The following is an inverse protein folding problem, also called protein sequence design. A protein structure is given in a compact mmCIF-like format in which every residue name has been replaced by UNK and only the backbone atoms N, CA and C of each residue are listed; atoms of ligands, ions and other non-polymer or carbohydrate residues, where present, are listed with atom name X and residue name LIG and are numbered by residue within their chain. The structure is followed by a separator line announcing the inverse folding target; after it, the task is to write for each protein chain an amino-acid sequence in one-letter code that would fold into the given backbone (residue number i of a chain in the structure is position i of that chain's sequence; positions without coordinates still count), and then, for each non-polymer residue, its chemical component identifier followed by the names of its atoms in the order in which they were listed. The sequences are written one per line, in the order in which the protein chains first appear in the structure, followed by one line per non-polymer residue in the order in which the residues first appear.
data_IF_901472081617
#
_entry.id   IF_901472081617
#
_cell.length_a   1.000
_cell.length_b   1.000
_cell.length_c   1.000
_cell.angle_alpha   90.00
_cell.angle_beta   90.00
_cell.angle_gamma   90.00
#
_symmetry.space_group_name_H-M   'P 1'
#
loop_
_entity.id
_entity.type
_entity.pdbx_description
1 polymer ?
#
# COMPACT_ATOMS: atom_id res chain seq x y z
N UNK A 1 18.47 -0.46 2.67
CA UNK A 1 16.55 0.03 1.92
C UNK A 1 16.50 -0.96 1.01
N UNK A 2 16.54 -1.51 -0.33
CA UNK A 2 16.20 -2.88 -0.83
C UNK A 2 15.76 -3.79 -0.39
N UNK A 3 16.30 -4.77 1.13
CA UNK A 3 16.19 -5.47 1.70
C UNK A 3 14.48 -5.06 2.29
N UNK A 4 14.76 -4.30 2.93
CA UNK A 4 13.26 -3.62 4.03
C UNK A 4 12.14 -4.00 2.82
N UNK A 5 11.99 -3.14 1.24
CA UNK A 5 11.03 -3.30 0.09
C UNK A 5 11.26 -4.70 0.13
N UNK A 6 12.14 -5.41 -0.59
CA UNK A 6 12.02 -6.77 -0.45
C UNK A 6 10.93 -7.79 0.63
N UNK A 7 11.44 -7.44 1.89
CA UNK A 7 10.87 -7.44 2.86
C UNK A 7 9.57 -7.59 3.28
N UNK A 8 8.80 -6.17 2.96
CA UNK A 8 7.85 -5.95 2.79
C UNK A 8 6.95 -6.75 1.94
N UNK A 9 7.83 -6.99 0.38
CA UNK A 9 6.93 -7.59 -0.47
C UNK A 9 6.66 -8.74 -0.23
N UNK A 10 7.68 -9.57 0.59
CA UNK A 10 7.77 -11.05 0.96
C UNK A 10 6.03 -11.31 2.05
N UNK A 11 6.45 -10.05 2.73
CA UNK A 11 5.64 -9.93 4.06
C UNK A 11 3.99 -10.15 3.93
N UNK A 12 4.04 -9.20 2.07
CA UNK A 12 2.79 -8.95 1.64
C UNK A 12 2.20 -10.14 1.24
N UNK A 13 3.13 -10.90 0.50
CA UNK A 13 2.39 -12.71 0.27
C UNK A 13 2.21 -13.25 0.90
N UNK A 14 3.88 -13.76 2.53
CA UNK A 14 2.82 -14.08 3.28
C UNK A 14 2.24 -13.99 4.49
N UNK A 15 2.04 -12.73 4.54
CA UNK A 15 0.74 -12.22 5.03
C UNK A 15 -0.61 -12.81 4.69
N UNK A 16 -0.44 -13.05 3.33
CA UNK A 16 -1.82 -13.98 2.66
C UNK A 16 -1.86 -15.54 2.91
N UNK A 17 -0.66 -15.92 2.91
CA UNK A 17 -0.74 -17.71 2.56
C UNK A 17 -0.29 -17.99 3.83
N UNK A 18 0.37 -17.53 5.22
CA UNK A 18 0.89 -18.65 6.30
C UNK A 18 0.67 -17.87 7.56
N UNK A 19 0.19 -18.42 8.55
CA UNK A 19 0.11 -18.26 10.06
C UNK A 19 0.96 -17.28 10.75
N UNK A 20 0.92 -16.07 10.53
CA UNK A 20 1.05 -14.66 11.17
C UNK A 20 2.48 -15.27 12.00
N UNK A 21 3.54 -15.60 11.79
CA UNK A 21 4.03 -15.79 12.45
C UNK A 21 5.66 -15.50 12.70
N UNK A 22 6.06 -14.76 11.21
CA UNK A 22 7.49 -14.15 11.18
C UNK A 22 7.68 -12.81 11.29
N UNK A 23 6.59 -11.75 11.06
CA UNK A 23 6.56 -10.21 10.48
C UNK A 23 7.26 -9.37 12.19
N UNK A 24 7.99 -10.54 13.17
CA UNK A 24 8.92 -9.80 14.05
C UNK A 24 10.30 -9.49 13.73
N UNK A 25 10.58 -10.06 12.90
CA UNK A 25 11.83 -9.56 11.93
C UNK A 25 12.03 -8.01 11.27
N UNK A 26 10.91 -7.52 10.94
CA UNK A 26 10.94 -6.24 10.31
C UNK A 26 10.31 -5.09 11.53
N UNK A 27 11.71 -4.62 11.65
CA UNK A 27 11.34 -3.27 12.26
C UNK A 27 11.15 -2.61 11.64
N UNK A 28 9.62 -1.84 12.08
CA UNK A 28 8.68 -0.86 11.43
C UNK A 28 8.51 0.42 12.41
N UNK A 29 9.24 0.00 13.58
CA UNK A 29 9.49 1.06 14.03
C UNK A 29 10.33 2.54 13.58
N UNK A 30 8.99 3.81 14.20
CA UNK A 30 9.95 5.31 13.27
C UNK A 30 9.28 4.92 11.57
N UNK A 31 8.81 4.17 11.01
CA UNK A 31 8.32 4.26 9.51
C UNK A 31 6.99 4.67 9.85
N UNK A 32 6.91 5.51 8.88
CA UNK A 32 5.60 6.20 8.11
C UNK A 32 5.05 5.80 6.63
N UNK A 33 3.98 4.79 7.02
CA UNK A 33 3.43 4.77 5.88
C UNK A 33 1.72 5.02 5.92
N UNK A 34 1.60 5.14 4.86
CA UNK A 34 -0.17 6.05 4.54
C UNK A 34 -0.83 5.58 2.94
N UNK A 35 -2.11 5.36 3.12
CA UNK A 35 -2.52 5.45 1.81
C UNK A 35 -3.41 6.29 1.37
N UNK A 36 -4.09 6.43 0.08
CA UNK A 36 -5.26 6.97 -0.54
C UNK A 36 -6.37 6.00 -0.53
N UNK A 37 -7.83 6.22 -0.79
CA UNK A 37 -8.52 5.10 -0.83
C UNK A 37 -9.07 5.85 -2.72
N UNK A 38 -9.61 4.35 -3.38
CA UNK A 38 -10.40 5.08 -3.99
C UNK A 38 -11.55 5.91 -4.03
N UNK A 39 -12.56 6.25 -4.62
CA UNK A 39 -14.03 7.57 -4.51
C UNK A 39 -14.55 6.10 -3.00
N UNK A 40 -14.86 5.08 -3.22
CA UNK A 40 -15.42 4.76 -2.52
C UNK A 40 -15.40 4.38 -0.46
N UNK A 41 -14.56 5.23 -0.67
CA UNK A 41 -13.92 5.13 1.12
C UNK A 41 -13.28 4.04 1.71
N UNK A 42 -12.95 4.49 2.90
CA UNK A 42 -12.71 3.64 3.78
C UNK A 42 -13.33 1.88 4.09
N UNK A 43 -14.46 1.95 4.44
CA UNK A 43 -15.88 1.15 4.75
C UNK A 43 -16.36 0.58 3.74
N UNK A 44 -15.71 0.35 2.99
CA UNK A 44 -16.68 -0.18 1.09
C UNK A 44 -16.75 -1.15 1.16
N UNK A 45 -16.77 -2.13 2.23
CA UNK A 45 -17.00 -3.83 2.38
C UNK A 45 -15.90 -4.57 1.00
N UNK A 46 -15.04 -4.26 0.63
CA UNK A 46 -14.04 -3.59 -0.42
C UNK A 46 -12.66 -3.75 -0.36
N UNK A 47 -12.00 -3.23 -1.59
CA UNK A 47 -10.81 -2.83 -1.16
C UNK A 47 -10.33 -2.37 -0.43
N UNK A 48 -10.71 -0.99 -0.85
CA UNK A 48 -10.36 -0.20 0.70
C UNK A 48 -10.46 -0.50 1.80
N UNK A 49 -11.41 -1.11 2.45
CA UNK A 49 -11.41 -1.83 3.65
C UNK A 49 -10.32 -2.61 3.98
N UNK A 50 -10.36 -3.64 3.05
CA UNK A 50 -9.51 -4.58 3.45
C UNK A 50 -7.78 -4.03 3.12
N UNK A 51 -7.34 -3.07 2.50
CA UNK A 51 -6.15 -2.59 2.50
C UNK A 51 -5.90 -1.49 3.69
N UNK A 52 -6.95 -1.52 4.83
CA UNK A 52 -6.83 -0.84 5.87
C UNK A 52 -6.71 -1.49 7.00
N UNK A 53 -7.45 -2.95 6.87
CA UNK A 53 -7.25 -3.59 7.45
C UNK A 53 -5.42 -4.67 7.43
N UNK A 54 -5.00 -4.19 6.14
CA UNK A 54 -3.86 -4.96 5.93
C UNK A 54 -2.62 -4.00 6.80
N UNK A 55 -2.80 -2.63 6.87
CA UNK A 55 -1.84 -1.78 7.08
C UNK A 55 -2.35 -1.90 9.11
N UNK A 56 -3.24 -1.81 8.96
CA UNK A 56 -3.53 -2.30 10.82
C UNK A 56 -2.31 -3.46 11.49
N UNK A 57 -2.66 -4.53 11.08
CA UNK A 57 -2.37 -5.60 10.98
C UNK A 57 -0.48 -5.12 10.95
N UNK A 58 -0.07 -4.72 9.97
CA UNK A 58 1.45 -3.98 9.85
C UNK A 58 2.06 -3.22 11.07
N UNK A 59 0.77 -2.06 11.30
CA UNK A 59 1.31 -1.46 12.52
C UNK A 59 1.52 -2.29 13.50
N UNK A 60 0.88 -2.83 13.98
CA UNK A 60 0.55 -3.68 15.08
C UNK A 60 1.45 -4.51 15.53
N UNK A 61 1.92 -5.48 13.71
CA UNK A 61 3.21 -6.37 13.69
C UNK A 61 4.46 -5.93 14.20
N UNK A 62 4.77 -4.79 13.44
CA UNK A 62 6.13 -4.16 13.24
C UNK A 62 6.62 -2.84 14.00
N UNK A 63 5.27 -2.29 14.52
CA UNK A 63 5.35 -0.99 15.11
C UNK A 63 5.12 0.67 14.27
N UNK A 64 5.26 0.22 12.89
CA UNK A 64 5.14 1.13 11.95
C UNK A 64 3.83 2.25 11.99
N UNK A 65 4.08 3.17 11.93
CA UNK A 65 2.85 4.50 11.72
C UNK A 65 1.87 4.42 10.65
N UNK A 66 0.73 4.00 10.51
CA UNK A 66 -0.06 4.07 9.32
C UNK A 66 -1.37 5.32 9.58
N UNK A 67 -1.34 5.89 8.19
CA UNK A 67 -2.50 6.70 7.99
C UNK A 67 -3.15 6.34 6.89
N UNK A 68 -3.89 7.25 6.63
CA UNK A 68 -5.09 6.94 6.13
C UNK A 68 -5.66 8.34 5.24
N UNK A 69 -6.19 8.84 3.86
CA UNK A 69 -6.84 9.71 2.87
C UNK A 69 -7.80 9.04 2.24
N UNK A 70 -9.15 9.73 2.43
CA UNK A 70 -10.39 9.27 1.80
C UNK A 70 -10.23 10.22 0.89
N UNK A 71 -10.25 9.49 -0.82
CA UNK A 71 -10.16 10.50 -1.77
C UNK A 71 -12.33 10.42 -1.87
N UNK A 72 -12.38 11.77 -1.94
CA UNK A 72 -13.73 11.90 -2.52
C UNK A 72 -14.18 11.95 -3.57
N UNK A 73 -13.51 12.10 -4.65
CA UNK A 73 -13.33 12.57 -6.34
C UNK A 73 -12.44 12.07 -6.97
N UNK A 74 -12.14 11.76 -8.02
CA UNK A 74 -11.01 11.11 -8.54
C UNK A 74 -9.97 12.17 -8.98
N UNK A 75 -10.58 13.27 -9.47
CA UNK A 75 -9.42 14.54 -9.33
C UNK A 75 -8.92 15.24 -8.22
N UNK A 76 -8.73 14.46 -7.10
CA UNK A 76 -8.18 14.81 -6.24
C UNK A 76 -6.70 13.34 -5.93
N UNK A 77 -6.85 12.39 -6.80
CA UNK A 77 -5.55 11.52 -6.04
C UNK A 77 -4.29 12.17 -6.17
N UNK A 78 -4.08 12.99 -7.19
CA UNK A 78 -2.69 13.35 -6.64
C UNK A 78 -2.11 14.83 -5.56
N UNK A 79 -3.40 15.07 -5.13
CA UNK A 79 -3.18 16.27 -4.16
C UNK A 79 -3.20 15.56 -2.88
N UNK A 80 -4.08 14.24 -2.69
CA UNK A 80 -3.79 13.96 -1.70
C UNK A 80 -2.69 13.01 -1.13
N UNK A 81 -1.70 12.65 -2.69
CA UNK A 81 -0.78 12.09 -2.87
C UNK A 81 0.52 13.29 -2.16
N UNK A 82 0.32 13.91 -2.74
CA UNK A 82 1.15 15.36 -1.99
C UNK A 82 0.99 15.27 -0.86
N UNK A 83 0.03 15.25 -0.38
CA UNK A 83 -0.25 15.84 1.12
C UNK A 83 0.12 14.67 2.49
N UNK A 84 0.09 13.16 1.40
CA UNK A 84 1.10 12.35 2.43
C UNK A 84 2.52 12.39 2.61
N UNK A 85 3.42 12.76 1.16
CA UNK A 85 4.56 12.90 1.05
C UNK A 85 4.74 14.26 2.07
N UNK A 86 4.32 15.08 1.95
CA UNK A 86 4.53 16.66 2.75
C UNK A 86 4.40 16.04 4.19
N UNK A 87 3.78 14.93 4.70
CA UNK A 87 3.24 14.83 6.05
C UNK A 87 4.49 13.65 6.46
N UNK A 88 5.42 13.58 5.64
CA UNK A 88 6.97 13.08 5.79
C UNK A 88 6.75 11.28 6.01
N UNK A 89 5.48 10.69 4.73
CA UNK A 89 5.65 9.37 4.38
C UNK A 89 6.47 8.59 3.92
N UNK A 90 7.27 7.78 4.00
CA UNK A 90 8.02 6.98 3.50
C UNK A 90 7.50 6.56 2.49
N UNK A 91 6.33 5.60 2.49
CA UNK A 91 5.27 4.84 2.25
C UNK A 91 4.24 5.41 1.84
N UNK A 92 3.86 5.68 0.38
CA UNK A 92 2.30 6.11 0.18
C UNK A 92 1.96 5.22 -1.01
N UNK A 93 0.61 4.52 -0.72
CA UNK A 93 -0.27 3.69 -1.10
C UNK A 93 -1.25 4.09 -2.08
N UNK A 94 -1.58 4.29 -3.28
CA UNK A 94 -3.11 4.20 -3.88
C UNK A 94 -3.99 3.10 -3.74
N UNK A 95 -5.07 3.06 -3.28
CA UNK A 95 -5.82 1.89 -3.59
C UNK A 95 -6.90 1.68 -5.17
N UNK A 96 -6.49 1.10 -5.45
CA UNK A 96 -7.47 0.71 -7.08
C UNK A 96 -7.19 1.38 -8.15
N UNK A 97 -7.17 1.00 -9.08
CA UNK A 97 -6.83 1.15 -10.81
C UNK A 97 -7.04 2.77 -11.29
N UNK A 98 -7.95 3.10 -10.45
CA UNK A 98 -8.23 4.52 -10.61
C UNK A 98 -7.26 5.69 -10.67
N UNK A 99 -6.78 5.39 -9.32
CA UNK A 99 -4.91 6.03 -8.84
C UNK A 99 -3.62 5.96 -9.34
N UNK A 100 -3.82 4.84 -10.45
CA UNK A 100 -2.55 4.06 -10.73
C UNK A 100 -1.60 5.83 -11.51
N UNK A 101 -2.55 6.21 -12.35
CA UNK A 101 -2.08 7.06 -12.89
C UNK A 101 -0.84 8.38 -12.03
N UNK A 102 -2.03 8.57 -11.34
CA UNK A 102 -1.45 9.67 -9.81
C UNK A 102 -0.33 8.74 -9.08
N UNK A 103 -0.26 7.79 -8.82
CA UNK A 103 0.49 7.05 -8.44
C UNK A 103 2.09 7.16 -9.01
N UNK A 104 2.14 6.95 -10.24
CA UNK A 104 3.32 6.90 -10.85
C UNK A 104 3.75 8.18 -11.43
N UNK A 105 3.20 9.54 -11.60
CA UNK A 105 3.20 10.93 -11.20
C UNK A 105 4.04 11.49 -9.98
N UNK A 106 3.09 11.30 -8.94
CA UNK A 106 4.34 11.41 -7.55
C UNK A 106 5.14 10.65 -7.25
N UNK A 107 5.24 9.28 -7.88
CA UNK A 107 6.45 8.92 -8.04
C UNK A 107 7.64 9.41 -8.59
N UNK A 108 7.43 9.56 -9.81
CA UNK A 108 8.46 10.64 -10.48
C UNK A 108 9.04 11.33 -9.83
N UNK A 109 8.17 12.19 -9.10
CA UNK A 109 8.43 13.79 -8.72
C UNK A 109 9.43 13.34 -7.90
N UNK A 110 8.35 12.40 -6.59
CA UNK A 110 9.78 11.91 -5.25
C UNK A 110 10.20 10.51 -5.34
N UNK A 111 11.54 10.93 -5.88
CA UNK A 111 12.53 9.52 -6.19
C UNK A 111 12.71 9.01 -4.66
N UNK A 112 13.13 9.93 -3.79
CA UNK A 112 12.94 9.13 -2.46
C UNK A 112 12.31 8.94 -1.55
N UNK A 113 10.70 8.94 -1.96
CA UNK A 113 9.38 8.20 -1.56
C UNK A 113 8.98 6.59 -2.10
N UNK A 114 9.10 5.30 -1.55
CA UNK A 114 8.26 4.47 -2.32
C UNK A 114 6.82 4.33 -1.92
N UNK A 115 6.40 4.35 -3.27
CA UNK A 115 4.62 3.96 -3.83
C UNK A 115 4.22 2.58 -4.05
N UNK A 116 3.33 2.69 -3.60
CA UNK A 116 2.52 1.28 -4.60
C UNK A 116 0.95 1.75 -4.79
N UNK A 117 0.54 0.91 -6.18
CA UNK A 117 -0.51 0.83 -6.96
C UNK A 117 -1.29 -0.54 -5.92
N UNK A 118 -2.52 -0.43 -5.45
CA UNK A 118 -3.07 -1.99 -5.73
C UNK A 118 -4.06 -2.03 -6.32
N UNK A 119 -4.47 -2.77 -6.83
CA UNK A 119 -5.60 -3.57 -8.33
C UNK A 119 -4.87 -3.07 -9.42
N UNK A 120 -3.02 -3.19 -9.65
CA UNK A 120 -2.78 -2.66 -10.98
C UNK A 120 -1.18 -3.18 -10.86
N UNK A 121 -1.02 -3.49 -12.62
CA UNK A 121 0.11 -3.34 -13.30
C UNK A 121 0.97 -2.63 -13.99
N UNK A 122 1.85 -2.09 -13.61
CA UNK A 122 2.49 -0.83 -14.90
C UNK A 122 3.39 -1.76 -15.51
N UNK A 123 3.65 -1.43 -17.17
CA UNK A 123 4.07 -1.97 -17.90
C UNK A 123 5.82 -1.60 -17.90
N UNK A 124 5.61 -0.36 -17.59
CA UNK A 124 6.88 0.21 -16.95
C UNK A 124 7.18 0.76 -15.47
N UNK A 125 7.24 -0.20 -14.60
CA UNK A 125 7.36 0.31 -12.92
C UNK A 125 8.54 0.68 -12.93
N UNK A 126 8.69 2.18 -12.04
CA UNK A 126 9.44 2.92 -11.64
C UNK A 126 10.15 2.07 -10.21
N UNK A 127 11.53 2.25 -10.48
CA UNK A 127 12.20 1.71 -8.91
C UNK A 127 11.47 1.71 -7.93
N UNK A 128 10.80 2.83 -7.53
CA UNK A 128 10.19 3.83 -6.33
C UNK A 128 8.72 3.06 -6.32
N UNK A 129 8.25 2.24 -7.66
CA UNK A 129 6.67 2.06 -7.60
C UNK A 129 6.52 0.48 -7.21
N UNK A 130 5.50 -0.07 -6.37
CA UNK A 130 5.29 -1.68 -6.78
C UNK A 130 3.73 -1.41 -6.83
N UNK A 131 3.69 -2.25 -8.20
CA UNK A 131 2.13 -2.78 -8.30
C UNK A 131 1.79 -3.97 -7.62
N UNK A 132 0.42 -3.89 -7.02
CA UNK A 132 0.05 -4.95 -6.30
C UNK A 132 -0.77 -5.61 -7.24
N UNK A 133 -0.71 -6.53 -7.74
CA UNK A 133 -2.18 -7.39 -8.41
C UNK A 133 -2.78 -8.33 -7.01
N UNK A 134 -3.82 -8.13 -6.97
CA UNK A 134 -4.32 -9.11 -6.14
C UNK A 134 -4.72 -10.17 -6.87
N UNK A 135 -3.82 -11.53 -6.77
CA UNK A 135 -4.19 -12.73 -7.13
C UNK A 135 -5.22 -13.20 -6.81
N UNK A 136 -7.07 -13.34 -6.60
CA UNK A 136 -7.90 -13.61 -6.31
C UNK A 136 -8.17 -15.67 -6.51
N UNK A 137 -7.34 -16.07 -7.09
CA UNK A 137 -6.96 -17.31 -6.95
C UNK A 137 -6.19 -17.76 -5.96
N UNK A 138 -6.04 -17.31 -5.13
CA UNK A 138 -5.00 -18.16 -3.91
C UNK A 138 -6.14 -18.18 -2.57
N UNK A 139 -7.33 -17.00 -2.81
CA UNK A 139 -8.10 -16.96 -1.57
C UNK A 139 -9.03 -18.09 -1.92
N UNK A 140 -9.47 -18.80 -2.88
CA UNK A 140 -10.23 -19.59 -3.17
C UNK A 140 -10.15 -20.84 -2.79
N UNK A 141 -8.32 -21.03 -2.35
CA UNK A 141 -7.95 -22.44 -1.81
C UNK A 141 -8.10 -22.25 -0.28
N UNK A 142 -8.45 -21.48 0.41
CA UNK A 142 -8.56 -21.22 2.12
C UNK A 142 -9.92 -21.65 2.75
N UNK A 143 -11.12 -21.02 1.55
CA UNK A 143 -12.60 -21.63 1.59
C UNK A 143 -12.99 -22.49 1.43
N UNK A 144 -12.50 -23.65 0.64
CA UNK A 144 -12.77 -25.07 0.59
C UNK A 144 -12.37 -25.94 1.18
#
# INVERSE_FOLDING_TARGET
MEDFLLELQEASIEALTAPVNDLSRVNGAGRKIAMITDTGGINDQSFNQSAWEGMQQLRDATGASVAYIETKQSGDFATNLETLVDNGNEFCWGIGFACADAVLEAAEKNPEVSFACVDNSYEHTPQNVTGVVFRAQESSFMVG
#
